data_IF_576997071819
#
_entry.id   IF_576997071819
#
_cell.length_a   1.000
_cell.length_b   1.000
_cell.length_c   1.000
_cell.angle_alpha   90.00
_cell.angle_beta   90.00
_cell.angle_gamma   90.00
#
_symmetry.space_group_name_H-M   'P 1'
#
loop_
_entity.id
_entity.type
_entity.pdbx_description
1 polymer ?
#
# COMPACT_ATOMS: atom_id res chain seq x y z
N UNK A 1 -42.69 -16.03 -57.27
CA UNK A 1 -42.02 -15.55 -57.04
C UNK A 1 -41.05 -15.51 -55.62
N UNK A 2 -39.91 -16.12 -56.03
CA UNK A 2 -39.25 -16.34 -54.71
C UNK A 2 -38.83 -14.55 -53.71
N UNK A 3 -39.15 -13.91 -52.96
CA UNK A 3 -38.53 -13.11 -52.10
C UNK A 3 -37.33 -13.22 -50.94
N UNK A 4 -35.97 -13.13 -50.99
CA UNK A 4 -35.11 -13.14 -49.76
C UNK A 4 -35.30 -12.27 -49.31
N UNK A 5 -35.11 -12.04 -47.67
CA UNK A 5 -35.16 -10.82 -47.33
C UNK A 5 -33.82 -11.35 -46.46
N UNK A 6 -32.82 -10.22 -46.78
CA UNK A 6 -31.30 -10.32 -46.53
C UNK A 6 -31.35 -9.40 -44.92
N UNK A 7 -31.10 -10.14 -43.93
CA UNK A 7 -31.07 -9.50 -42.35
C UNK A 7 -29.40 -9.50 -42.22
N UNK A 8 -29.46 -8.35 -42.22
CA UNK A 8 -27.97 -7.64 -41.91
C UNK A 8 -27.80 -7.26 -40.85
N UNK A 9 -26.90 -8.13 -39.56
CA UNK A 9 -26.36 -8.10 -37.92
C UNK A 9 -25.19 -7.37 -38.03
N UNK A 10 -25.57 -5.69 -37.75
CA UNK A 10 -24.65 -4.84 -37.40
C UNK A 10 -23.83 -5.36 -35.88
N UNK A 11 -22.57 -5.59 -36.04
CA UNK A 11 -21.62 -6.36 -35.14
C UNK A 11 -21.47 -5.23 -34.27
N UNK A 12 -21.90 -4.38 -33.12
CA UNK A 12 -21.03 -3.47 -32.64
C UNK A 12 -19.96 -3.50 -31.77
N UNK A 13 -18.91 -3.27 -32.36
CA UNK A 13 -17.49 -3.32 -31.34
C UNK A 13 -17.59 -2.71 -30.19
N UNK A 14 -18.19 -3.28 -28.97
CA UNK A 14 -17.64 -2.14 -27.59
C UNK A 14 -16.10 -2.37 -27.49
N UNK A 15 -15.36 -1.08 -27.81
CA UNK A 15 -14.81 -1.22 -27.29
C UNK A 15 -14.01 -0.63 -25.58
N UNK A 16 -14.38 -1.65 -24.91
CA UNK A 16 -13.98 -1.76 -23.27
C UNK A 16 -12.23 -0.94 -23.35
N UNK A 17 -12.55 0.30 -22.98
CA UNK A 17 -11.36 0.86 -22.02
C UNK A 17 -11.26 0.47 -21.15
N UNK A 18 -9.74 -0.22 -20.75
CA UNK A 18 -9.19 -0.57 -19.39
C UNK A 18 -9.34 0.17 -18.68
N UNK A 19 -10.45 0.26 -17.89
CA UNK A 19 -10.53 0.87 -16.39
C UNK A 19 -9.05 0.83 -15.99
N UNK A 20 -8.07 1.11 -15.91
CA UNK A 20 -6.76 1.41 -14.48
C UNK A 20 -7.64 0.92 -13.41
N UNK A 21 -6.67 -0.31 -12.99
CA UNK A 21 -7.56 -0.65 -11.77
C UNK A 21 -6.82 0.76 -10.84
N UNK A 22 -7.33 1.84 -10.32
CA UNK A 22 -7.66 2.51 -9.21
C UNK A 22 -7.78 0.92 -8.03
N UNK A 23 -6.35 1.32 -7.06
CA UNK A 23 -6.33 0.85 -6.16
C UNK A 23 -7.38 0.90 -5.25
N UNK A 24 -8.31 0.01 -4.77
CA UNK A 24 -9.24 0.46 -3.65
C UNK A 24 -9.31 0.52 -2.37
N UNK A 25 -8.20 -0.39 -2.25
CA UNK A 25 -7.51 -0.89 -0.46
C UNK A 25 -7.22 0.12 0.28
N UNK A 26 -7.25 -0.07 1.60
CA UNK A 26 -6.14 0.85 2.63
C UNK A 26 -4.76 0.35 2.72
N UNK A 27 -3.66 1.55 2.74
CA UNK A 27 -2.71 1.09 2.59
C UNK A 27 -2.12 0.54 4.03
N UNK A 28 -1.91 -0.81 4.08
CA UNK A 28 -1.29 -1.74 5.24
C UNK A 28 -0.08 -1.37 5.56
N UNK A 29 1.05 -1.77 4.96
CA UNK A 29 2.63 -1.95 4.76
C UNK A 29 3.09 -0.65 3.77
N UNK A 30 4.45 -0.05 4.50
CA UNK A 30 5.24 0.80 3.39
C UNK A 30 6.78 0.47 4.04
N UNK A 31 7.22 0.06 2.91
CA UNK A 31 8.78 -0.17 2.75
C UNK A 31 9.22 1.26 2.06
N UNK A 32 10.47 2.00 2.00
CA UNK A 32 9.99 3.32 1.34
C UNK A 32 10.86 3.05 -0.63
N UNK A 33 10.61 3.48 -1.10
CA UNK A 33 11.00 3.48 -2.31
C UNK A 33 11.74 4.29 -2.35
N UNK A 34 13.03 4.10 -3.88
CA UNK A 34 14.30 4.52 -3.59
C UNK A 34 14.10 6.60 -3.78
N UNK A 35 13.32 6.49 -4.14
CA UNK A 35 12.56 7.92 -4.39
C UNK A 35 12.16 8.91 -3.32
N UNK A 36 12.00 8.22 -1.78
CA UNK A 36 11.55 8.05 -0.81
C UNK A 36 12.59 8.03 0.35
N UNK A 37 13.29 7.16 0.01
CA UNK A 37 14.55 6.82 0.95
C UNK A 37 15.18 8.13 1.93
N UNK A 38 15.56 8.87 0.65
CA UNK A 38 16.33 10.32 1.45
C UNK A 38 15.50 11.15 2.30
N UNK A 39 14.46 11.29 1.98
CA UNK A 39 13.39 11.93 3.05
C UNK A 39 13.17 11.38 4.22
N UNK A 40 13.55 10.41 4.63
CA UNK A 40 13.38 9.84 5.89
C UNK A 40 14.32 8.97 6.70
N UNK A 41 15.47 9.53 5.88
CA UNK A 41 16.92 9.57 6.44
C UNK A 41 18.06 8.19 5.96
N UNK A 42 17.86 7.67 4.81
CA UNK A 42 18.10 6.59 4.49
C UNK A 42 18.88 6.51 3.13
N UNK A 43 19.40 5.68 2.69
CA UNK A 43 20.36 5.91 1.38
C UNK A 43 19.22 5.61 -0.09
N UNK A 44 18.73 5.96 -0.74
CA UNK A 44 18.36 5.20 -1.66
C UNK A 44 19.09 4.11 -2.49
N UNK A 45 18.51 3.19 -2.60
CA UNK A 45 19.02 1.85 -2.92
C UNK A 45 18.48 1.09 -4.13
N UNK A 46 19.12 0.23 -5.32
CA UNK A 46 18.48 -0.74 -6.28
C UNK A 46 19.39 -1.98 -6.00
N UNK A 47 18.84 -2.90 -6.24
CA UNK A 47 18.92 -4.18 -6.11
C UNK A 47 19.03 -5.05 -7.37
N UNK A 48 19.75 -5.80 -7.88
CA UNK A 48 19.83 -6.46 -9.69
C UNK A 48 18.38 -7.79 -9.18
N UNK A 49 17.43 -7.16 -9.65
CA UNK A 49 16.14 -8.18 -10.06
C UNK A 49 16.10 -8.72 -11.19
N UNK A 50 17.21 -8.52 -12.25
CA UNK A 50 17.47 -8.71 -13.68
C UNK A 50 17.93 -10.59 -13.43
N UNK A 51 19.04 -10.94 -12.75
CA UNK A 51 19.46 -11.80 -12.68
C UNK A 51 18.71 -13.14 -12.06
N UNK A 52 18.73 -14.21 -12.96
CA UNK A 52 17.27 -15.31 -13.36
C UNK A 52 17.81 -16.30 -11.86
N UNK A 53 19.22 -16.68 -11.14
CA UNK A 53 19.53 -17.38 -10.00
C UNK A 53 19.47 -16.87 -9.07
N UNK A 54 19.28 -15.36 -8.81
CA UNK A 54 18.85 -14.62 -7.41
C UNK A 54 17.63 -14.57 -7.29
N UNK A 55 16.77 -15.26 -6.18
CA UNK A 55 15.92 -14.96 -5.56
C UNK A 55 15.77 -14.02 -4.36
N UNK A 56 15.64 -12.88 -4.76
CA UNK A 56 14.93 -11.86 -3.23
C UNK A 56 13.53 -12.11 -2.76
N UNK A 57 13.64 -12.05 -1.51
CA UNK A 57 12.28 -11.63 -0.55
C UNK A 57 12.26 -11.00 0.61
N UNK A 58 11.19 -10.12 0.21
CA UNK A 58 10.84 -9.08 1.28
C UNK A 58 9.77 -9.55 2.13
N UNK A 59 10.18 -9.26 3.44
CA UNK A 59 9.26 -10.03 4.65
C UNK A 59 8.83 -9.13 4.94
N UNK A 60 7.02 -9.28 4.75
CA UNK A 60 5.93 -8.08 5.86
C UNK A 60 5.12 -8.89 6.16
N UNK A 61 4.87 -7.80 6.99
CA UNK A 61 4.33 -7.96 8.45
C UNK A 61 3.11 -7.55 7.97
N UNK A 62 1.56 -8.04 7.92
CA UNK A 62 0.53 -7.17 7.66
C UNK A 62 0.47 -6.17 9.07
N UNK A 63 -0.32 -5.25 9.06
CA UNK A 63 -0.85 -4.17 10.04
C UNK A 63 -2.26 -4.04 9.88
N UNK A 64 -3.10 -4.32 9.25
CA UNK A 64 -4.30 -4.60 8.75
C UNK A 64 -5.08 -6.00 8.52
N UNK A 65 -6.07 -6.36 9.50
CA UNK A 65 -6.87 -7.80 9.01
C UNK A 65 -7.83 -6.80 7.57
N UNK A 66 -7.49 -8.16 6.45
CA UNK A 66 -8.31 -7.91 6.10
C UNK A 66 -8.38 -9.20 4.52
N UNK A 67 -8.48 -9.06 3.24
CA UNK A 67 -7.63 -9.43 2.02
C UNK A 67 -7.12 -8.63 1.41
N UNK A 68 -5.86 -9.13 1.27
CA UNK A 68 -4.59 -8.69 0.37
C UNK A 68 -5.25 -8.26 -0.97
N UNK A 69 -5.35 -6.37 -1.52
CA UNK A 69 -5.68 -6.46 -2.52
C UNK A 69 -4.63 -6.26 -3.35
N UNK A 70 -3.44 -5.79 -2.91
CA UNK A 70 -1.94 -6.37 -4.20
C UNK A 70 -0.92 -5.68 -3.41
N UNK A 71 0.05 -5.31 -4.55
CA UNK A 71 1.05 -4.21 -3.89
C UNK A 71 2.01 -3.68 -4.75
N UNK A 72 2.32 -2.79 -4.78
CA UNK A 72 3.48 -2.23 -5.53
C UNK A 72 4.87 -2.48 -5.48
N UNK A 73 5.52 -1.97 -6.29
CA UNK A 73 7.08 -2.11 -6.11
C UNK A 73 7.63 -1.31 -7.21
N UNK A 74 8.77 -0.55 -6.91
CA UNK A 74 9.51 0.68 -7.74
C UNK A 74 10.31 0.13 -8.57
N UNK A 75 10.61 -0.13 -9.81
CA UNK A 75 11.35 -0.31 -10.38
C UNK A 75 12.20 0.57 -11.48
N UNK A 76 13.62 0.51 -11.77
CA UNK A 76 14.69 1.44 -11.95
C UNK A 76 15.41 0.72 -13.32
N UNK A 77 14.87 1.95 -14.30
CA UNK A 77 16.27 2.21 -15.67
C UNK A 77 16.30 0.99 -16.45
N UNK A 78 14.90 -0.30 -16.37
CA UNK A 78 15.60 -1.53 -17.33
C UNK A 78 15.27 -0.84 -18.42
N UNK A 79 15.54 -1.83 -19.28
CA UNK A 79 15.21 -1.53 -20.85
C UNK A 79 13.91 -1.99 -21.03
N UNK A 80 12.92 -1.20 -21.72
CA UNK A 80 11.84 -1.88 -22.03
C UNK A 80 11.91 -3.38 -22.24
N UNK A 81 10.88 -4.15 -21.94
CA UNK A 81 11.23 -5.81 -21.89
C UNK A 81 12.17 -6.50 -21.05
N UNK A 82 12.32 -5.17 -20.09
CA UNK A 82 12.91 -6.54 -19.11
C UNK A 82 12.36 -7.08 -17.91
N UNK A 83 11.90 -8.06 -17.49
CA UNK A 83 11.06 -8.93 -16.78
C UNK A 83 11.21 -9.34 -15.62
N UNK A 84 10.41 -9.63 -14.67
CA UNK A 84 10.25 -10.07 -13.45
C UNK A 84 9.16 -10.88 -13.10
N UNK A 85 9.60 -12.23 -12.16
CA UNK A 85 8.05 -12.69 -12.25
C UNK A 85 8.28 -12.53 -10.28
N UNK A 86 7.41 -12.72 -9.92
CA UNK A 86 6.97 -12.02 -8.24
C UNK A 86 5.79 -12.56 -8.14
N UNK A 87 6.19 -13.34 -6.72
CA UNK A 87 5.52 -14.73 -6.04
C UNK A 87 4.87 -13.90 -4.56
N UNK A 88 3.98 -15.00 -3.90
CA UNK A 88 3.07 -14.13 -2.38
C UNK A 88 3.26 -15.72 -2.09
N UNK A 89 4.04 -15.97 -0.63
CA UNK A 89 4.35 -16.84 0.06
C UNK A 89 3.73 -16.69 1.76
N UNK A 90 2.65 -17.22 2.17
CA UNK A 90 2.70 -16.75 3.69
C UNK A 90 3.56 -17.65 4.37
N UNK A 91 3.74 -17.19 5.80
CA UNK A 91 4.70 -17.34 6.32
C UNK A 91 5.66 -16.38 6.68
N UNK A 92 6.90 -15.96 7.81
CA UNK A 92 7.85 -15.15 7.46
C UNK A 92 9.05 -16.27 7.34
N UNK A 93 10.21 -15.17 7.51
CA UNK A 93 11.67 -15.64 7.13
C UNK A 93 12.04 -15.76 5.39
N UNK A 94 12.77 -16.62 5.04
CA UNK A 94 12.94 -17.10 3.70
C UNK A 94 12.55 -18.21 3.92
N UNK A 95 11.17 -18.01 3.04
CA UNK A 95 9.77 -19.11 2.60
C UNK A 95 10.01 -19.58 1.61
N UNK A 96 10.46 -21.28 1.96
CA UNK A 96 10.00 -22.09 0.55
C UNK A 96 8.81 -22.85 0.92
N UNK A 97 7.87 -22.70 1.35
CA UNK A 97 6.51 -23.38 1.04
C UNK A 97 5.33 -22.69 -0.18
N UNK A 98 4.90 -23.12 -0.35
CA UNK A 98 3.56 -23.60 -1.10
C UNK A 98 3.23 -22.11 -1.77
N UNK A 99 3.49 -21.44 -3.30
CA UNK A 99 3.07 -19.90 -3.68
C UNK A 99 1.36 -19.72 -3.47
N UNK A 100 1.25 -19.12 -2.80
CA UNK A 100 -0.45 -19.14 -2.90
C UNK A 100 -0.42 -17.73 -4.12
N UNK A 101 0.13 -17.02 -4.48
CA UNK A 101 -0.30 -15.99 -5.58
C UNK A 101 0.99 -15.91 -6.56
N UNK A 102 1.08 -15.97 -7.76
CA UNK A 102 2.04 -15.30 -8.42
C UNK A 102 1.48 -14.42 -9.86
N UNK A 103 2.34 -13.46 -10.20
CA UNK A 103 2.21 -12.70 -11.80
C UNK A 103 3.64 -12.34 -11.51
N UNK A 104 3.55 -11.21 -13.17
CA UNK A 104 4.73 -11.04 -13.35
C UNK A 104 4.75 -9.87 -14.59
N UNK A 105 5.52 -9.12 -14.76
CA UNK A 105 5.54 -7.25 -14.98
C UNK A 105 7.12 -7.67 -15.84
N UNK A 106 6.63 -7.29 -17.35
CA UNK A 106 7.89 -6.57 -18.54
C UNK A 106 7.66 -5.09 -18.38
N UNK A 107 8.63 -4.70 -17.93
CA UNK A 107 8.99 -3.35 -18.01
C UNK A 107 8.49 -2.39 -19.46
N UNK A 108 7.32 -1.39 -19.15
CA UNK A 108 6.74 -0.28 -20.57
C UNK A 108 7.97 0.72 -20.50
N UNK A 109 8.40 1.22 -19.92
CA UNK A 109 9.35 2.53 -19.35
C UNK A 109 11.42 2.10 -18.84
N UNK A 110 11.68 3.16 -19.28
CA UNK A 110 13.51 3.30 -18.89
C UNK A 110 13.60 3.76 -17.73
N UNK A 111 12.34 4.85 -17.36
CA UNK A 111 12.49 5.54 -16.04
C UNK A 111 11.58 4.70 -14.73
N UNK A 112 12.20 5.50 -13.77
CA UNK A 112 11.87 4.86 -12.58
C UNK A 112 10.38 5.07 -12.74
N UNK A 113 9.19 3.72 -11.90
CA UNK A 113 7.99 3.97 -11.97
C UNK A 113 7.36 3.03 -11.35
N UNK A 114 6.64 2.76 -10.50
CA UNK A 114 6.04 1.91 -9.71
C UNK A 114 4.57 1.34 -10.62
N UNK A 115 4.51 -0.42 -10.41
CA UNK A 115 3.44 -1.37 -10.87
C UNK A 115 3.13 -1.78 -9.61
N UNK A 116 1.66 -1.60 -9.38
CA UNK A 116 0.72 -2.55 -8.74
C UNK A 116 0.40 -4.21 -8.95
N UNK A 117 0.61 -5.03 -8.85
CA UNK A 117 0.45 -6.50 -8.43
C UNK A 117 -1.03 -6.78 -7.96
N UNK A 118 -1.93 -7.23 -8.73
CA UNK A 118 -3.22 -7.33 -8.36
C UNK A 118 -3.46 -8.71 -7.61
N UNK A 119 -3.40 -9.20 -6.41
CA UNK A 119 -3.45 -10.36 -5.83
C UNK A 119 -5.25 -10.57 -5.42
N UNK A 120 -6.02 -9.76 -5.40
CA UNK A 120 -7.56 -10.27 -4.85
C UNK A 120 -8.13 -11.66 -5.59
N UNK A 121 -7.95 -12.30 -6.80
CA UNK A 121 -7.88 -13.15 -7.39
C UNK A 121 -7.28 -14.31 -6.36
N UNK A 122 -6.46 -14.20 -5.27
CA UNK A 122 -5.89 -15.20 -4.67
C UNK A 122 -6.75 -15.11 -3.23
N UNK A 123 -7.59 -14.14 -2.67
CA UNK A 123 -7.92 -13.73 -1.49
C UNK A 123 -7.74 -14.62 -0.41
N UNK A 124 -5.99 -13.78 -0.22
CA UNK A 124 -5.01 -14.22 0.83
C UNK A 124 -6.06 -13.05 2.02
N UNK A 125 -6.25 -14.15 2.71
CA UNK A 125 -6.79 -13.12 4.19
C UNK A 125 -5.65 -13.15 5.23
N UNK A 126 -5.35 -12.42 5.88
CA UNK A 126 -4.62 -11.72 6.97
C UNK A 126 -5.26 -10.86 7.55
N UNK A 127 -4.38 -11.48 9.07
CA UNK A 127 -4.47 -10.71 10.33
C UNK A 127 -3.47 -9.48 10.24
N UNK A 128 -3.53 -8.65 11.27
CA UNK A 128 -2.30 -8.02 12.31
C UNK A 128 -1.47 -8.65 12.99
N UNK A 129 -0.06 -8.46 12.12
CA UNK A 129 0.88 -9.56 13.12
C UNK A 129 1.03 -10.89 11.98
N UNK A 130 0.64 -11.14 11.45
CA UNK A 130 0.15 -12.27 10.06
C UNK A 130 1.73 -11.75 9.05
N UNK A 131 2.67 -12.78 8.91
CA UNK A 131 3.52 -12.61 7.96
C UNK A 131 3.08 -13.25 6.58
N UNK A 132 4.13 -12.56 5.54
CA UNK A 132 3.79 -13.04 4.35
C UNK A 132 5.56 -12.66 3.55
N UNK A 133 5.91 -13.25 2.18
CA UNK A 133 6.48 -12.85 1.86
C UNK A 133 6.63 -12.74 0.48
N UNK A 134 6.85 -11.45 -0.27
CA UNK A 134 7.02 -10.61 -1.74
C UNK A 134 8.20 -11.55 -2.45
N UNK A 135 8.53 -12.53 -3.20
CA UNK A 135 9.80 -13.49 -3.58
C UNK A 135 9.19 -12.59 -5.10
N UNK A 136 10.99 -11.98 -5.62
CA UNK A 136 10.80 -11.57 -6.84
C UNK A 136 12.39 -12.20 -7.44
N UNK A 137 12.29 -12.51 -8.75
CA UNK A 137 13.17 -13.26 -9.44
C UNK A 137 12.91 -12.73 -10.79
N UNK A 138 14.26 -12.86 -11.57
CA UNK A 138 14.07 -11.76 -12.85
C UNK A 138 14.53 -13.57 -14.00
N UNK A 139 14.84 -13.18 -15.28
CA UNK A 139 14.98 -13.52 -16.27
C UNK A 139 16.71 -13.22 -17.48
N UNK A 140 16.82 -12.50 -16.62
CA UNK A 140 18.55 -12.17 -17.62
C UNK A 140 18.32 -11.11 -18.15
N UNK A 141 16.91 -10.17 -17.76
CA UNK A 141 16.59 -9.33 -19.06
C UNK A 141 16.48 -7.78 -18.79
N UNK A 142 17.67 -7.46 -17.46
CA UNK A 142 17.96 -6.11 -17.24
C UNK A 142 17.47 -5.60 -15.64
N UNK A 143 16.46 -5.98 -15.27
CA UNK A 143 15.24 -5.67 -14.47
C UNK A 143 16.52 -5.55 -13.31
N UNK A 144 15.86 -3.77 -12.70
CA UNK A 144 15.94 -3.45 -11.30
C UNK A 144 14.82 -2.94 -10.49
N UNK A 145 15.23 -3.20 -9.00
CA UNK A 145 13.85 -3.00 -8.02
C UNK A 145 15.11 -2.17 -7.37
N UNK A 146 13.84 -1.02 -6.82
CA UNK A 146 14.21 -0.30 -5.74
C UNK A 146 13.93 -0.45 -4.36
N UNK A 147 14.22 0.52 -4.01
CA UNK A 147 14.19 0.73 -1.88
C UNK A 147 15.12 1.80 -1.68
N UNK A 148 15.31 0.89 -0.24
CA UNK A 148 16.35 2.01 0.82
C UNK A 148 17.35 1.47 1.71
N UNK A 149 18.69 1.87 2.12
CA UNK A 149 19.61 1.41 3.21
C UNK A 149 19.70 2.14 4.16
N UNK A 150 19.93 1.77 5.11
CA UNK A 150 20.26 2.26 6.46
C UNK A 150 21.78 1.56 6.74
N UNK A 151 22.80 2.48 6.91
CA UNK A 151 24.04 1.59 7.89
C UNK A 151 23.84 1.11 9.52
N UNK A 152 24.29 0.06 10.06
CA UNK A 152 24.36 -0.46 10.98
C UNK A 152 25.58 0.95 11.81
N UNK A 153 24.94 1.12 12.81
CA UNK A 153 23.70 0.25 13.82
C UNK A 153 22.60 1.20 13.98
N UNK A 154 22.20 1.74 12.80
CA UNK A 154 20.67 2.59 12.90
C UNK A 154 19.78 1.56 12.04
N UNK A 155 18.91 1.46 13.01
CA UNK A 155 17.49 0.58 12.29
C UNK A 155 17.37 1.19 11.07
N UNK A 156 16.66 0.40 10.13
CA UNK A 156 16.18 0.21 8.80
C UNK A 156 15.04 0.93 8.45
N UNK A 157 14.57 1.26 7.48
CA UNK A 157 13.71 2.53 7.19
C UNK A 157 12.14 1.41 7.43
N UNK A 158 12.44 -0.44 7.21
CA UNK A 158 11.48 -0.96 7.33
C UNK A 158 11.47 -1.82 8.39
N UNK A 159 11.08 -2.35 9.56
CA UNK A 159 11.39 -3.51 10.18
C UNK A 159 12.22 -4.77 9.63
N UNK A 160 11.30 -5.63 8.76
CA UNK A 160 11.33 -6.78 8.84
C UNK A 160 12.20 -6.86 7.82
N UNK A 161 12.61 -8.29 7.12
CA UNK A 161 13.89 -8.16 6.41
C UNK A 161 13.99 -8.34 5.20
N UNK A 162 15.09 -8.04 4.41
CA UNK A 162 15.42 -8.27 3.31
C UNK A 162 16.10 -9.63 3.04
N UNK A 163 15.68 -11.18 2.32
CA UNK A 163 16.56 -11.93 2.20
C UNK A 163 17.03 -12.17 0.44
N UNK A 164 18.27 -13.08 0.36
CA UNK A 164 19.01 -13.13 -1.26
C UNK A 164 19.44 -15.05 -1.08
N UNK A 165 19.13 -15.56 -1.94
CA UNK A 165 19.49 -16.90 -2.15
C UNK A 165 19.42 -17.94 -1.21
N UNK A 166 18.82 -17.62 -0.23
CA UNK A 166 18.60 -18.32 1.80
C UNK A 166 18.38 -17.69 2.76
N UNK A 167 18.52 -18.27 3.99
CA UNK A 167 18.40 -17.36 5.19
C UNK A 167 19.31 -17.18 5.74
N UNK A 168 18.59 -15.81 6.24
CA UNK A 168 19.50 -14.44 7.23
C UNK A 168 19.24 -13.47 6.48
N UNK A 169 19.08 -12.30 7.00
CA UNK A 169 19.11 -10.91 6.21
C UNK A 169 20.07 -10.19 5.87
N UNK A 170 19.69 -9.92 4.39
CA UNK A 170 20.66 -9.59 3.34
C UNK A 170 22.01 -8.59 4.06
N UNK A 171 23.20 -8.98 3.73
CA UNK A 171 24.05 -8.56 3.67
C UNK A 171 24.21 -8.11 5.48
N UNK A 172 24.11 -6.89 5.81
CA UNK A 172 24.65 -6.40 7.03
C UNK A 172 22.45 -5.85 7.93
N UNK A 173 22.04 -6.45 7.72
CA UNK A 173 20.34 -6.04 7.19
C UNK A 173 19.78 -5.14 7.45
N UNK A 174 20.76 -3.96 7.10
CA UNK A 174 20.17 -2.59 6.70
C UNK A 174 19.66 -2.12 5.51
N UNK A 175 18.90 -3.29 4.57
CA UNK A 175 18.74 -3.03 3.15
C UNK A 175 17.06 -3.54 3.29
N UNK A 176 16.55 -2.94 2.50
CA UNK A 176 14.81 -2.92 2.07
C UNK A 176 14.64 -3.00 0.55
N UNK A 177 14.10 -4.20 -0.34
CA UNK A 177 13.49 -3.52 -1.32
C UNK A 177 12.41 -2.45 -0.84
N UNK A 178 12.07 -1.70 -2.00
CA UNK A 178 10.64 -0.51 -1.33
C UNK A 178 9.35 -1.48 -2.06
N UNK A 179 8.70 -1.53 -1.08
CA UNK A 179 7.01 -1.90 -1.77
C UNK A 179 5.78 -0.97 -0.46
N UNK A 180 4.68 -0.95 -1.22
CA UNK A 180 3.84 -0.46 -0.64
C UNK A 180 2.47 -2.02 -0.50
N UNK A 181 1.62 -2.14 0.57
CA UNK A 181 0.55 -3.21 0.87
C UNK A 181 -0.91 -2.66 1.12
N UNK A 182 -1.42 -3.47 0.29
CA UNK A 182 -3.29 -2.37 0.31
C UNK A 182 -4.07 -4.02 0.66
N UNK A 183 -4.66 -3.58 1.60
CA UNK A 183 -6.03 -4.57 1.72
C UNK A 183 -7.10 -4.18 1.97
N UNK A 184 -8.38 -5.01 1.10
CA UNK A 184 -9.35 -5.11 1.18
C UNK A 184 -10.54 -5.59 2.06
N UNK A 185 -11.54 -4.61 2.73
CA UNK A 185 -12.59 -5.41 3.59
C UNK A 185 -12.53 -5.31 5.05
N UNK A 186 -11.41 -4.66 5.64
CA UNK A 186 -10.81 -5.22 7.24
C UNK A 186 -9.72 -3.64 7.54
N UNK A 187 -9.69 -3.59 8.56
CA UNK A 187 -9.16 -2.63 9.79
C UNK A 187 -10.05 -1.05 9.90
N UNK A 188 -9.02 -0.31 10.65
CA UNK A 188 -10.03 0.70 10.98
C UNK A 188 -10.28 1.58 9.54
N UNK A 189 -11.75 1.32 9.10
CA UNK A 189 -12.40 2.74 8.27
C UNK A 189 -12.41 4.06 8.18
N UNK A 190 -12.42 4.66 7.04
CA UNK A 190 -12.95 6.15 7.67
C UNK A 190 -13.65 6.26 6.24
N UNK A 191 -14.88 7.10 7.19
CA UNK A 191 -15.95 7.77 5.44
C UNK A 191 -16.03 8.83 5.76
N UNK A 192 -16.59 10.05 4.99
CA UNK A 192 -16.83 11.04 4.87
C UNK A 192 -17.92 11.42 4.23
N UNK A 193 -19.10 11.66 4.95
CA UNK A 193 -20.19 12.71 4.92
C UNK A 193 -20.64 14.08 4.35
N UNK A 194 -21.11 14.88 3.71
CA UNK A 194 -21.87 16.12 3.47
C UNK A 194 -21.43 16.75 2.61
N UNK A 195 -21.31 17.63 2.65
CA UNK A 195 -20.69 18.84 1.26
C UNK A 195 -19.92 20.04 2.00
N UNK A 196 -19.02 20.14 1.31
CA UNK A 196 -17.83 21.00 1.19
C UNK A 196 -18.37 22.76 1.51
N UNK A 197 -17.65 23.19 2.24
CA UNK A 197 -19.00 24.89 2.52
C UNK A 197 -20.10 24.42 3.42
N UNK A 198 -20.35 23.40 3.89
CA UNK A 198 -21.58 23.15 4.60
C UNK A 198 -20.97 22.11 5.79
N UNK A 199 -21.78 21.42 6.71
CA UNK A 199 -21.41 20.15 7.29
C UNK A 199 -21.15 19.40 6.80
N UNK A 200 -19.85 18.42 7.57
CA UNK A 200 -19.61 17.13 7.17
C UNK A 200 -18.99 16.42 8.11
N UNK A 201 -19.76 15.22 7.96
CA UNK A 201 -19.49 13.77 9.27
C UNK A 201 -18.53 12.77 8.99
N UNK A 202 -17.35 12.70 9.79
CA UNK A 202 -16.51 11.21 9.48
C UNK A 202 -17.14 10.29 10.27
N UNK A 203 -17.06 9.34 9.81
CA UNK A 203 -17.76 8.53 10.16
C UNK A 203 -16.36 7.29 10.42
N UNK A 204 -16.00 6.54 11.25
CA UNK A 204 -15.25 5.41 11.58
C UNK A 204 -15.94 4.19 11.79
N UNK A 205 -15.15 3.26 11.58
CA UNK A 205 -15.47 2.02 11.22
C UNK A 205 -14.29 1.14 11.49
N UNK A 206 -14.74 -0.14 12.30
CA UNK A 206 -13.68 -1.53 12.20
C UNK A 206 -12.40 -1.18 13.13
N UNK A 207 -12.89 -0.10 13.90
CA UNK A 207 -11.58 0.36 15.35
C UNK A 207 -11.75 -0.76 16.47
N UNK A 208 -10.56 -0.65 17.40
CA UNK A 208 -10.79 -1.27 18.77
C UNK A 208 -12.15 -0.69 19.66
N UNK A 209 -13.31 -2.10 19.43
CA UNK A 209 -14.38 -1.82 20.35
C UNK A 209 -14.20 -1.04 22.00
N UNK A 210 -15.07 -0.62 21.99
CA UNK A 210 -14.69 0.74 23.06
C UNK A 210 -13.52 1.40 23.56
N UNK A 211 -12.72 1.37 22.16
CA UNK A 211 -11.59 2.35 22.43
C UNK A 211 -12.15 3.92 21.94
N UNK A 212 -11.19 4.46 21.08
CA UNK A 212 -11.05 5.23 20.57
C UNK A 212 -9.99 5.57 19.60
N UNK A 213 -11.08 6.64 18.45
CA UNK A 213 -9.96 6.82 16.79
C UNK A 213 -9.57 8.34 17.28
N UNK A 214 -8.48 8.94 16.63
CA UNK A 214 -8.71 10.13 16.35
C UNK A 214 -8.73 10.37 14.82
N UNK A 215 -9.54 11.17 14.72
CA UNK A 215 -10.08 11.67 12.97
C UNK A 215 -8.62 13.07 13.17
N UNK A 216 -7.68 12.96 12.02
CA UNK A 216 -6.38 13.61 11.70
C UNK A 216 -6.35 14.06 9.72
N UNK A 217 -5.71 15.22 9.71
CA UNK A 217 -5.98 15.87 8.45
C UNK A 217 -4.96 16.44 8.23
N UNK A 218 -4.56 16.70 6.79
CA UNK A 218 -3.40 17.82 6.05
C UNK A 218 -3.98 18.29 4.73
N UNK A 219 -3.58 19.31 4.97
CA UNK A 219 -3.45 20.61 3.52
C UNK A 219 -2.31 19.94 2.62
N UNK A 220 -3.15 19.64 1.32
CA UNK A 220 -2.72 19.46 0.17
C UNK A 220 -1.80 18.71 0.09
N UNK A 221 -1.20 17.88 -1.16
CA UNK A 221 -0.91 16.24 -1.18
C UNK A 221 -0.38 15.84 -0.17
N UNK A 222 -0.96 14.26 -0.15
CA UNK A 222 -0.44 13.10 1.41
C UNK A 222 1.28 12.99 1.30
N UNK A 223 1.53 11.77 1.99
CA UNK A 223 2.70 11.54 1.70
C UNK A 223 2.99 10.84 3.27
N UNK A 224 3.73 10.00 3.12
CA UNK A 224 4.65 9.44 4.55
C UNK A 224 4.95 10.13 6.01
N UNK A 225 4.23 10.67 7.05
CA UNK A 225 4.58 10.89 7.88
C UNK A 225 4.56 10.22 9.43
N UNK A 226 6.21 10.23 9.89
CA UNK A 226 6.00 9.37 11.70
C UNK A 226 4.79 10.26 11.83
N UNK A 227 4.18 9.71 12.94
CA UNK A 227 3.88 10.21 14.56
C UNK A 227 4.58 10.50 15.61
N UNK A 228 4.84 11.58 15.69
CA UNK A 228 6.47 12.43 16.49
C UNK A 228 6.18 11.22 17.95
N UNK A 229 6.78 11.34 18.34
CA UNK A 229 7.36 10.95 19.85
C UNK A 229 6.40 11.52 20.75
N UNK A 230 5.80 10.14 21.71
CA UNK A 230 4.20 10.15 22.41
C UNK A 230 3.92 8.86 23.00
N UNK A 231 2.74 9.00 23.61
CA UNK A 231 2.06 7.77 23.69
C UNK A 231 0.70 7.91 23.15
N UNK A 232 -0.08 7.46 22.59
CA UNK A 232 -0.23 5.68 22.61
C UNK A 232 0.94 5.27 21.03
N UNK A 233 0.37 6.01 20.23
CA UNK A 233 0.98 5.96 18.74
C UNK A 233 1.88 6.48 18.21
N UNK A 234 3.40 6.41 19.14
CA UNK A 234 4.28 7.24 18.46
C UNK A 234 5.36 6.26 17.15
N UNK A 235 5.47 6.98 16.14
CA UNK A 235 6.29 6.39 14.93
C UNK A 235 5.45 5.57 14.23
N UNK A 236 3.74 5.77 14.45
CA UNK A 236 2.74 5.02 13.59
C UNK A 236 2.95 5.83 12.19
N UNK A 237 2.75 5.47 11.08
CA UNK A 237 3.17 6.33 9.98
C UNK A 237 1.60 6.77 9.19
N UNK A 238 1.76 8.06 9.34
CA UNK A 238 0.18 8.48 8.34
C UNK A 238 0.61 8.47 6.81
N UNK A 239 -0.69 8.52 5.99
CA UNK A 239 -0.26 9.35 4.68
C UNK A 239 -0.75 10.54 4.40
N UNK A 240 -0.28 11.35 5.34
CA UNK A 240 -0.63 12.48 5.44
C UNK A 240 0.91 13.36 5.69
N UNK A 241 0.91 14.65 4.81
CA UNK A 241 1.96 15.46 4.84
C UNK A 241 2.33 16.27 6.28
N UNK A 242 3.28 16.68 6.50
CA UNK A 242 3.94 17.29 7.74
C UNK A 242 3.10 18.55 8.13
N UNK A 243 1.74 18.71 7.53
CA UNK A 243 0.79 19.57 7.99
C UNK A 243 -0.31 18.99 8.61
N UNK A 244 0.07 18.14 8.75
CA UNK A 244 -1.02 16.48 9.74
C UNK A 244 -1.68 17.22 11.03
N UNK A 245 -2.59 17.69 11.41
CA UNK A 245 -3.08 18.17 12.47
C UNK A 245 -4.70 17.50 12.75
N UNK A 246 -4.65 17.23 14.41
CA UNK A 246 -5.66 16.68 15.03
C UNK A 246 -7.20 17.17 14.61
N UNK A 247 -7.87 17.15 13.80
CA UNK A 247 -9.61 17.47 13.88
C UNK A 247 -10.08 16.88 14.73
N UNK A 248 -9.85 15.81 15.70
CA UNK A 248 -11.17 15.50 16.52
C UNK A 248 -10.58 13.97 17.08
N UNK A 249 -11.12 13.71 18.35
CA UNK A 249 -11.43 12.38 19.07
C UNK A 249 -12.99 11.80 18.94
N UNK A 250 -12.85 10.25 18.69
CA UNK A 250 -13.95 9.37 18.61
C UNK A 250 -14.16 8.80 19.10
N UNK A 251 -15.18 8.23 20.30
CA UNK A 251 -15.07 7.29 21.07
C UNK A 251 -15.68 6.54 20.05
N UNK A 252 -15.49 5.43 20.29
CA UNK A 252 -15.89 4.38 19.52
C UNK A 252 -16.76 3.21 20.30
N UNK A 253 -17.75 3.20 19.30
CA UNK A 253 -19.13 1.84 20.27
C UNK A 253 -18.73 0.56 20.26
N UNK A 254 -19.49 0.03 21.33
CA UNK A 254 -18.94 -1.94 21.10
C UNK A 254 -18.56 -2.93 19.75
N UNK A 255 -18.86 -2.39 18.75
CA UNK A 255 -18.59 -2.63 17.31
C UNK A 255 -17.35 -1.95 16.76
N UNK A 256 -16.81 -1.24 17.33
CA UNK A 256 -15.45 -0.52 17.08
C UNK A 256 -15.99 0.17 15.75
N UNK A 257 -17.49 0.96 15.91
CA UNK A 257 -17.77 2.52 15.15
C UNK A 257 -17.99 3.38 15.75
N UNK A 258 -17.74 4.77 15.44
CA UNK A 258 -18.03 6.05 15.77
C UNK A 258 -18.20 6.92 14.52
N UNK A 259 -18.49 8.13 15.16
CA UNK A 259 -18.73 9.31 14.52
C UNK A 259 -18.04 10.57 14.81
N UNK A 260 -17.02 11.63 14.17
CA UNK A 260 -16.97 12.87 14.34
C UNK A 260 -17.59 13.98 13.70
N UNK A 261 -18.61 14.85 14.05
CA UNK A 261 -19.45 15.93 13.68
C UNK A 261 -20.89 15.92 13.75
N UNK A 262 -21.06 16.84 13.35
CA UNK A 262 -21.59 17.51 12.33
C UNK A 262 -20.08 18.62 12.32
N UNK A 263 -19.00 18.66 11.58
CA UNK A 263 -18.18 19.65 11.64
C UNK A 263 -18.62 20.75 10.42
N UNK A 264 -18.63 22.03 10.67
CA UNK A 264 -18.49 22.98 9.06
C UNK A 264 -17.17 22.76 8.19
N UNK A 265 -17.02 22.48 7.45
CA UNK A 265 -15.96 22.36 6.82
C UNK A 265 -16.11 23.27 4.87
N UNK A 266 -14.65 24.34 5.50
CA UNK A 266 -14.85 25.34 4.26
C UNK A 266 -14.33 25.00 2.74
N UNK A 267 -15.59 25.39 2.15
CA UNK A 267 -15.67 25.00 0.27
C UNK A 267 -14.33 25.19 0.04
N UNK A 268 -12.90 26.03 0.13
CA UNK A 268 -11.74 25.70 0.01
C UNK A 268 -10.72 24.31 0.37
N UNK A 269 -11.43 23.63 1.32
CA UNK A 269 -10.97 22.04 1.56
C UNK A 269 -11.05 21.22 0.76
N UNK A 270 -11.92 21.25 -0.20
CA UNK A 270 -12.56 20.00 -1.21
C UNK A 270 -11.29 20.28 -2.30
N UNK A 271 -10.89 18.78 -2.68
CA UNK A 271 -9.71 18.54 -3.49
C UNK A 271 -8.33 19.12 -2.82
N UNK A 272 -8.44 19.17 -1.82
CA UNK A 272 -6.93 19.95 -0.99
C UNK A 272 -6.69 19.36 0.51
N UNK A 273 -7.99 18.71 1.28
CA UNK A 273 -7.82 18.82 2.12
C UNK A 273 -7.54 16.84 2.62
N UNK A 274 -6.68 15.98 3.06
CA UNK A 274 -6.87 14.49 3.19
C UNK A 274 -6.99 14.08 4.67
N UNK A 275 -7.96 13.65 5.13
CA UNK A 275 -8.29 12.71 5.90
C UNK A 275 -7.64 11.34 6.36
N UNK A 276 -7.46 11.30 7.88
CA UNK A 276 -7.14 9.82 7.77
C UNK A 276 -7.43 9.48 8.82
N UNK A 277 -8.65 8.25 9.86
CA UNK A 277 -8.11 7.92 10.77
C UNK A 277 -7.00 7.03 11.41
N UNK A 278 -7.03 7.32 13.06
CA UNK A 278 -6.02 5.94 13.72
C UNK A 278 -6.55 6.20 15.10
N UNK A 279 -6.65 4.63 15.30
CA UNK A 279 -7.28 4.15 16.24
C UNK A 279 -6.22 3.92 17.32
N UNK A 280 -6.21 5.12 18.53
CA UNK A 280 -5.66 5.05 19.45
C UNK A 280 -5.34 3.90 20.62
N UNK A 281 -6.04 2.76 20.31
CA UNK A 281 -5.60 1.65 21.27
C UNK A 281 -4.64 0.94 20.39
N UNK A 282 -5.02 0.15 18.89
CA UNK A 282 -4.23 -0.47 18.10
C UNK A 282 -3.17 0.18 17.29
N UNK A 283 -3.27 1.57 17.46
CA UNK A 283 -2.40 2.41 16.41
C UNK A 283 -2.72 2.13 14.85
N UNK A 284 -3.64 1.28 14.63
CA UNK A 284 -4.08 0.73 12.97
C UNK A 284 -3.98 2.32 12.52
N UNK A 285 -4.31 2.37 10.93
CA UNK A 285 -5.27 3.73 10.15
C UNK A 285 -5.83 3.36 9.57
N UNK A 286 -6.67 4.09 9.02
CA UNK A 286 -7.40 3.86 8.29
C UNK A 286 -7.21 4.31 6.47
N UNK A 287 -7.94 3.92 5.43
CA UNK A 287 -8.17 4.63 4.26
C UNK A 287 -7.69 6.36 4.62
N UNK A 288 -7.52 6.79 3.73
CA UNK A 288 -7.43 8.44 3.11
C UNK A 288 -8.51 8.80 2.15
N UNK A 289 -9.39 9.95 3.06
CA UNK A 289 -10.58 10.48 2.09
C UNK A 289 -9.88 11.87 2.14
N UNK A 290 -9.60 12.15 0.72
CA UNK A 290 -10.11 13.65 -0.44
C UNK A 290 -11.18 14.23 -0.20
N UNK A 291 -11.26 15.61 0.86
CA UNK A 291 -12.67 16.28 0.88
C UNK A 291 -12.81 16.42 -0.65
#
# INVERSE_FOLDING_TARGET
>A
MISRLSLVATLGLVLASPAALAQTGTLDQLSPFTSEAGALGGQSASYNGSTSFLVWQAEVQAGIAGTLEGFELEFLGAATGSHIDVRVRLGGGWNTGPVVWSGSYDTTQTSYHSYFFDTTSANIVLNPGDLFVIEMQGNDTGMNIGGSYVPPPNPPLYPNFLYLLGPGCFADCGWRIGFHTYMLGGGLQLSVTGTCGAQMTAQVGGGTANGQAAVIYCLGPGGPIAIPGGRPCAGTMLDLNNTATLGGVVNLGPGGNGQLGPVNVPSGACGVVRVQALDLTSCATSNVVQL
#
